data_IF_743022926000
#
_entry.id   IF_743022926000
#
_cell.length_a   1.000
_cell.length_b   1.000
_cell.length_c   1.000
_cell.angle_alpha   90.00
_cell.angle_beta   90.00
_cell.angle_gamma   90.00
#
_symmetry.space_group_name_H-M   'P 1'
#
loop_
_entity.id
_entity.type
_entity.pdbx_description
1 polymer ?
#
# COMPACT_ATOMS: atom_id res chain seq x y z
N UNK A 1 -62.42 -11.42 10.69
CA UNK A 1 -61.57 -11.87 9.23
C UNK A 1 -60.50 -10.38 8.89
N UNK A 2 -59.06 -10.86 9.15
CA UNK A 2 -57.92 -12.06 9.44
C UNK A 2 -58.54 -12.86 8.10
N UNK A 3 -57.50 -12.84 7.15
CA UNK A 3 -56.00 -12.81 7.24
C UNK A 3 -55.45 -11.77 6.58
N UNK A 4 -53.91 -11.51 6.66
CA UNK A 4 -52.34 -11.86 6.25
C UNK A 4 -52.31 -12.85 5.31
N UNK A 5 -51.43 -12.75 4.30
CA UNK A 5 -50.07 -12.81 4.75
C UNK A 5 -49.27 -12.23 2.87
N UNK A 6 -48.70 -11.65 2.36
CA UNK A 6 -47.41 -10.59 3.11
C UNK A 6 -47.24 -9.65 1.49
N UNK A 7 -45.85 -9.48 1.03
CA UNK A 7 -44.81 -8.45 2.35
C UNK A 7 -44.54 -6.95 1.19
N UNK A 8 -43.47 -5.90 1.84
CA UNK A 8 -42.83 -6.14 2.84
C UNK A 8 -41.55 -6.18 2.76
N UNK A 9 -39.99 -5.35 2.87
CA UNK A 9 -40.28 -3.93 2.56
C UNK A 9 -38.50 -3.60 2.10
N UNK A 10 -38.05 -3.15 1.71
CA UNK A 10 -36.23 -2.64 1.23
C UNK A 10 -36.24 -1.29 0.74
N UNK A 11 -36.57 -0.14 2.15
CA UNK A 11 -36.55 1.42 1.67
C UNK A 11 -34.75 1.37 2.08
N UNK A 12 -33.93 1.82 1.21
CA UNK A 12 -32.55 1.85 1.22
C UNK A 12 -32.42 3.17 2.43
N UNK A 13 -32.69 2.57 3.65
CA UNK A 13 -32.14 3.82 4.83
C UNK A 13 -30.79 3.59 5.22
N UNK A 14 -30.63 5.12 4.62
CA UNK A 14 -29.10 6.29 4.73
C UNK A 14 -29.32 6.51 6.17
N UNK A 15 -28.88 5.84 7.08
CA UNK A 15 -28.70 5.73 8.25
C UNK A 15 -27.54 6.85 8.53
N UNK A 16 -27.30 8.18 8.44
CA UNK A 16 -26.35 9.12 8.96
C UNK A 16 -26.60 9.03 10.66
N UNK A 17 -25.42 7.92 11.06
CA UNK A 17 -25.40 8.13 12.71
C UNK A 17 -24.68 9.22 12.78
N UNK A 18 -25.74 10.55 13.12
CA UNK A 18 -24.70 11.34 13.67
C UNK A 18 -24.81 10.39 15.78
N UNK A 19 -23.58 10.15 15.60
CA UNK A 19 -23.00 9.95 17.09
C UNK A 19 -22.90 11.45 17.57
N UNK A 20 -23.54 10.88 19.12
CA UNK A 20 -23.22 12.34 20.35
C UNK A 20 -22.03 12.47 20.35
N UNK A 21 -21.28 13.93 19.89
CA UNK A 21 -20.12 14.34 20.49
C UNK A 21 -19.91 14.32 21.86
N UNK A 22 -19.47 13.40 22.29
CA UNK A 22 -19.01 12.81 23.96
C UNK A 22 -17.45 14.01 24.14
N UNK A 23 -17.39 14.90 24.73
CA UNK A 23 -16.14 15.87 25.46
C UNK A 23 -15.08 14.74 24.58
N UNK A 24 -14.53 13.98 24.63
CA UNK A 24 -13.09 13.71 24.02
C UNK A 24 -12.70 14.26 22.12
N UNK A 25 -14.16 13.45 21.75
CA UNK A 25 -13.99 13.87 20.30
C UNK A 25 -14.00 15.41 20.00
N UNK A 26 -14.56 16.21 20.46
CA UNK A 26 -14.42 17.53 20.86
C UNK A 26 -12.74 18.04 20.38
N UNK A 27 -12.47 17.07 21.65
CA UNK A 27 -10.53 17.63 21.33
C UNK A 27 -10.26 17.27 20.20
N UNK A 28 -10.07 15.81 19.78
CA UNK A 28 -9.87 15.63 18.80
C UNK A 28 -10.46 16.37 17.27
N UNK A 29 -11.39 16.62 17.18
CA UNK A 29 -11.60 18.05 15.88
C UNK A 29 -11.22 19.04 16.13
N UNK A 30 -11.06 19.54 17.38
CA UNK A 30 -10.00 21.07 17.27
C UNK A 30 -8.36 20.57 16.70
N UNK A 31 -8.27 19.70 17.11
CA UNK A 31 -6.48 19.28 17.28
C UNK A 31 -6.39 19.08 15.70
N UNK A 32 -7.58 17.98 15.20
CA UNK A 32 -7.58 18.18 13.54
C UNK A 32 -7.66 19.31 12.54
N UNK A 33 -8.88 20.29 13.44
CA UNK A 33 -8.93 21.37 12.50
C UNK A 33 -7.48 22.32 12.33
N UNK A 34 -6.77 22.49 13.62
CA UNK A 34 -5.77 23.33 13.72
C UNK A 34 -4.16 22.50 12.48
N UNK A 35 -4.63 21.18 12.61
CA UNK A 35 -3.69 20.70 11.33
C UNK A 35 -4.13 20.75 10.18
N UNK A 36 -5.62 21.01 9.97
CA UNK A 36 -6.14 21.28 8.65
C UNK A 36 -5.57 22.89 8.34
N UNK A 37 -5.76 23.76 8.99
CA UNK A 37 -5.17 25.15 9.03
C UNK A 37 -3.75 24.97 8.24
N UNK A 38 -3.24 24.37 9.25
CA UNK A 38 -1.55 24.55 9.34
C UNK A 38 -1.48 23.84 7.46
N UNK A 39 -2.20 23.07 7.62
CA UNK A 39 -1.75 22.34 5.84
C UNK A 39 -2.46 22.86 5.02
N UNK A 40 -3.10 24.42 5.20
CA UNK A 40 -3.57 24.96 4.31
C UNK A 40 -2.86 25.98 4.11
N UNK A 41 -2.28 26.74 5.40
CA UNK A 41 -1.61 27.74 4.88
C UNK A 41 0.04 27.16 4.35
N UNK A 42 0.20 26.15 4.53
CA UNK A 42 1.52 26.06 4.06
C UNK A 42 1.29 25.33 2.46
N UNK A 43 0.06 25.00 1.84
CA UNK A 43 -0.46 24.90 0.51
C UNK A 43 -0.49 23.39 0.30
N UNK A 44 -0.83 22.80 1.42
CA UNK A 44 -0.49 21.48 1.40
C UNK A 44 -2.07 20.84 1.42
N UNK A 45 -3.35 21.12 1.38
CA UNK A 45 -4.49 20.70 1.26
C UNK A 45 -4.98 20.61 -0.15
N UNK A 46 -4.72 21.98 -0.99
CA UNK A 46 -5.09 21.87 -2.41
C UNK A 46 -3.87 21.27 -3.01
N UNK A 47 -2.73 20.39 -2.38
CA UNK A 47 -1.39 19.50 -2.99
C UNK A 47 -2.48 18.31 -2.60
N UNK A 48 -2.60 17.82 -1.74
CA UNK A 48 -2.86 16.73 -1.33
C UNK A 48 -4.20 16.41 -1.16
N UNK A 49 -4.97 16.97 -1.41
CA UNK A 49 -6.86 16.95 -1.87
C UNK A 49 -7.05 15.11 -0.91
N UNK A 50 -6.77 15.48 0.50
CA UNK A 50 -7.52 14.50 1.73
C UNK A 50 -8.66 14.35 1.14
N UNK A 51 -8.59 12.84 1.03
CA UNK A 51 -9.96 12.25 0.54
C UNK A 51 -11.08 11.96 1.92
N UNK A 52 -10.67 11.98 3.20
CA UNK A 52 -11.66 11.48 4.10
C UNK A 52 -10.68 11.41 5.35
N UNK A 53 -11.34 11.51 6.26
CA UNK A 53 -10.58 11.45 7.64
C UNK A 53 -10.82 9.95 8.44
N UNK A 54 -10.39 8.83 8.70
CA UNK A 54 -10.61 7.75 9.49
C UNK A 54 -9.75 7.70 10.68
N UNK A 55 -10.91 8.02 11.75
CA UNK A 55 -10.52 7.87 13.09
C UNK A 55 -10.64 6.22 13.28
N UNK A 56 -9.62 5.92 13.80
CA UNK A 56 -9.09 4.28 13.99
C UNK A 56 -9.20 4.50 15.62
N UNK A 57 -10.01 3.40 16.27
CA UNK A 57 -9.65 2.94 17.67
C UNK A 57 -8.37 2.74 17.76
N UNK A 58 -8.26 2.78 19.12
CA UNK A 58 -6.82 2.07 19.90
C UNK A 58 -7.25 0.40 20.08
N UNK A 59 -8.37 0.40 20.34
CA UNK A 59 -9.36 -1.16 20.49
C UNK A 59 -8.61 -2.07 19.23
N UNK A 60 -7.82 -3.21 19.80
CA UNK A 60 -7.37 -3.90 18.53
C UNK A 60 -5.80 -3.86 18.87
N UNK A 61 -5.44 -2.64 19.00
CA UNK A 61 -3.68 -2.18 19.41
C UNK A 61 -3.43 -2.66 20.56
N UNK A 62 -1.90 -2.66 21.10
CA UNK A 62 -1.15 -2.88 22.54
C UNK A 62 -0.70 -1.56 22.07
N UNK A 63 -0.58 -1.19 23.36
CA UNK A 63 -0.55 0.03 24.34
C UNK A 63 1.02 -0.13 24.35
N UNK A 64 1.98 0.35 23.85
CA UNK A 64 3.72 0.19 23.71
C UNK A 64 4.47 2.04 23.95
N UNK A 65 4.83 2.44 25.21
CA UNK A 65 5.38 3.42 25.13
C UNK A 65 6.29 3.68 24.56
N UNK A 66 7.15 4.97 24.38
CA UNK A 66 8.31 5.20 23.73
C UNK A 66 9.84 4.75 24.05
N UNK A 67 9.98 4.74 25.41
CA UNK A 67 10.47 4.24 26.36
C UNK A 67 11.07 2.35 25.74
N UNK A 68 9.78 2.04 25.89
CA UNK A 68 9.95 0.35 25.77
C UNK A 68 10.22 -0.17 24.25
N UNK A 69 9.50 0.82 23.22
CA UNK A 69 10.25 0.63 21.97
C UNK A 69 11.44 0.92 21.33
N UNK A 70 11.72 1.67 22.43
CA UNK A 70 13.42 2.05 21.97
C UNK A 70 14.04 1.07 22.96
N UNK A 71 14.24 0.25 24.22
CA UNK A 71 14.72 -0.58 24.80
C UNK A 71 14.35 -1.85 23.89
N UNK A 72 13.51 -1.99 23.49
CA UNK A 72 13.18 -3.20 22.11
C UNK A 72 14.15 -3.20 21.35
N UNK A 73 14.34 -1.94 20.89
CA UNK A 73 15.44 -1.93 19.62
C UNK A 73 14.45 -1.61 18.71
N UNK A 74 13.29 -1.26 18.72
CA UNK A 74 12.37 -1.39 17.67
C UNK A 74 12.42 -0.80 16.35
N UNK A 75 12.75 0.33 16.65
CA UNK A 75 12.85 1.56 15.51
C UNK A 75 14.26 2.20 15.69
N UNK A 76 14.81 2.19 16.98
CA UNK A 76 16.74 2.62 16.99
C UNK A 76 17.65 1.76 16.99
N UNK A 77 18.40 1.91 16.43
CA UNK A 77 19.87 1.31 15.90
C UNK A 77 19.96 1.10 17.58
N UNK A 78 20.63 -0.22 18.39
CA UNK A 78 21.04 0.03 19.86
C UNK A 78 22.52 0.64 19.85
N UNK A 79 23.43 1.11 20.63
CA UNK A 79 24.41 1.64 20.70
C UNK A 79 25.27 0.58 21.79
N UNK A 80 25.75 -0.61 21.06
CA UNK A 80 26.53 -1.32 22.41
C UNK A 80 28.19 -0.98 22.10
N UNK A 81 28.49 -1.37 23.24
CA UNK A 81 30.16 -1.48 23.38
C UNK A 81 30.80 -2.59 23.43
N UNK A 82 31.27 -3.39 22.53
CA UNK A 82 32.00 -4.65 22.33
C UNK A 82 33.20 -4.21 22.70
N UNK A 83 34.15 -4.91 23.82
CA UNK A 83 35.64 -4.90 24.39
C UNK A 83 36.18 -5.84 22.90
N UNK A 84 36.96 -5.58 22.10
CA UNK A 84 37.03 -6.74 21.30
C UNK A 84 38.87 -6.34 20.78
N UNK A 85 39.75 -7.37 20.82
CA UNK A 85 41.51 -7.11 21.47
C UNK A 85 41.33 -6.44 22.17
N UNK A 86 40.93 -5.87 23.71
CA UNK A 86 40.77 -4.57 24.79
C UNK A 86 40.56 -3.60 24.29
N UNK A 87 39.73 -3.36 22.90
CA UNK A 87 39.71 -2.15 22.35
C UNK A 87 37.98 -1.90 22.63
N UNK A 88 37.75 -0.73 22.89
CA UNK A 88 36.35 -0.52 22.90
C UNK A 88 35.78 -0.21 21.92
N UNK A 89 35.21 -0.84 20.90
CA UNK A 89 34.37 -0.38 19.58
C UNK A 89 32.83 -0.15 20.15
N UNK A 90 32.37 0.84 19.64
CA UNK A 90 30.95 1.04 19.28
C UNK A 90 30.32 0.44 18.07
N UNK A 91 29.81 -1.06 18.38
CA UNK A 91 28.87 -1.75 17.53
C UNK A 91 27.58 -1.41 17.46
N UNK A 92 26.76 -0.86 16.53
CA UNK A 92 25.37 -0.53 16.30
C UNK A 92 24.96 -1.90 16.35
N UNK A 93 23.94 -2.14 17.13
CA UNK A 93 23.20 -3.40 17.15
C UNK A 93 21.97 -2.92 16.45
N UNK A 94 21.76 -3.36 14.64
CA UNK A 94 20.94 -2.98 13.81
C UNK A 94 19.58 -3.15 14.76
N UNK A 95 18.40 -2.56 14.31
CA UNK A 95 16.93 -2.06 15.08
C UNK A 95 16.35 -3.60 14.21
N UNK A 96 15.21 -4.07 15.18
CA UNK A 96 14.52 -5.20 15.05
C UNK A 96 13.74 -4.94 13.58
N UNK A 97 13.35 -3.83 13.17
CA UNK A 97 13.12 -3.08 11.68
C UNK A 97 14.36 -3.62 10.66
N UNK A 98 15.51 -2.92 11.27
CA UNK A 98 16.58 -2.89 9.92
C UNK A 98 16.75 -4.45 10.03
N UNK A 99 16.49 -5.33 11.16
CA UNK A 99 16.81 -6.75 10.94
C UNK A 99 15.95 -7.64 10.00
N UNK A 100 14.67 -7.49 10.27
CA UNK A 100 13.53 -8.42 9.32
C UNK A 100 13.12 -7.96 7.93
N UNK A 101 13.42 -5.99 8.38
CA UNK A 101 13.34 -5.49 6.70
C UNK A 101 14.18 -5.64 5.75
N UNK A 102 15.50 -6.78 6.05
CA UNK A 102 16.29 -6.92 5.13
C UNK A 102 15.69 -8.48 4.07
N UNK A 103 14.83 -9.12 4.81
CA UNK A 103 13.87 -10.13 3.59
C UNK A 103 12.62 -9.50 3.45
N UNK A 104 12.17 -8.40 3.76
CA UNK A 104 11.19 -7.97 2.60
C UNK A 104 11.70 -7.34 1.51
N UNK A 105 10.59 -7.67 0.39
CA UNK A 105 11.49 -7.33 -0.70
C UNK A 105 10.92 -6.41 -1.52
N UNK A 106 9.31 -5.51 -1.28
CA UNK A 106 8.73 -4.27 -1.87
C UNK A 106 9.42 -3.25 -0.62
N UNK A 107 9.30 -1.90 -1.59
CA UNK A 107 9.01 -0.69 -0.52
C UNK A 107 8.07 -0.53 0.44
N UNK A 108 7.10 -0.42 0.23
CA UNK A 108 5.79 -0.40 0.68
C UNK A 108 5.25 -1.40 1.87
N UNK A 109 5.95 -2.84 1.33
CA UNK A 109 6.12 -3.42 2.56
C UNK A 109 7.05 -3.42 3.55
N UNK A 110 7.96 -2.41 3.70
CA UNK A 110 9.28 -2.17 4.89
C UNK A 110 8.20 -1.04 5.54
N UNK A 111 7.45 -0.15 4.83
CA UNK A 111 6.56 0.49 5.65
C UNK A 111 5.57 -0.42 6.17
N UNK A 112 5.11 -1.20 6.02
CA UNK A 112 4.07 -2.20 6.66
C UNK A 112 4.45 -2.57 8.41
N UNK A 113 5.70 -3.42 7.71
CA UNK A 113 6.39 -3.88 9.09
C UNK A 113 6.93 -2.82 10.04
N UNK A 114 7.22 -2.17 9.77
CA UNK A 114 7.89 -0.58 10.82
C UNK A 114 6.63 0.07 11.50
N UNK A 115 5.11 -0.43 10.54
CA UNK A 115 3.94 0.27 11.25
C UNK A 115 3.26 -1.29 12.04
N UNK A 116 3.41 -2.55 12.33
CA UNK A 116 3.06 -3.48 12.62
C UNK A 116 4.48 -3.78 14.22
N UNK A 117 5.59 -3.36 14.01
CA UNK A 117 6.44 -3.41 15.00
C UNK A 117 6.36 -2.13 16.08
N UNK A 118 5.95 -0.98 15.14
CA UNK A 118 5.91 0.41 16.14
C UNK A 118 3.90 0.19 16.45
N UNK A 119 3.22 -0.40 16.53
CA UNK A 119 2.30 -0.57 17.22
C UNK A 119 1.35 -1.81 16.93
N UNK A 120 1.39 -3.16 17.63
CA UNK A 120 1.31 -4.60 17.47
C UNK A 120 0.20 -4.60 17.79
N UNK A 121 -1.06 -5.89 17.23
CA UNK A 121 -1.94 -5.80 17.32
C UNK A 121 -2.13 -6.35 18.40
N UNK A 122 -3.64 -6.15 19.11
CA UNK A 122 -3.89 -7.23 20.46
C UNK A 122 -5.13 -8.01 20.02
N UNK A 123 -5.91 -7.96 18.77
CA UNK A 123 -7.04 -8.94 18.43
C UNK A 123 -6.32 -10.21 18.41
N UNK A 124 -6.94 -10.68 18.82
CA UNK A 124 -6.53 -12.69 18.36
C UNK A 124 -6.73 -12.87 17.11
N UNK A 125 -7.85 -12.96 16.55
CA UNK A 125 -8.23 -13.65 15.34
C UNK A 125 -7.39 -12.81 14.11
N UNK A 126 -6.94 -11.55 14.44
CA UNK A 126 -5.73 -11.36 13.60
C UNK A 126 -4.69 -11.49 13.52
N UNK A 127 -4.27 -11.97 14.77
CA UNK A 127 -2.82 -12.72 14.96
C UNK A 127 -3.20 -14.06 15.04
N UNK A 128 -4.11 -15.02 14.87
CA UNK A 128 -4.14 -16.27 14.12
C UNK A 128 -4.42 -16.40 12.52
N UNK A 129 -4.94 -15.15 12.21
CA UNK A 129 -5.37 -14.93 10.82
C UNK A 129 -3.37 -15.20 10.12
N UNK A 130 -2.77 -14.40 10.80
CA UNK A 130 -1.42 -13.92 10.40
C UNK A 130 -0.70 -15.46 10.57
N UNK A 131 -0.38 -15.84 11.64
CA UNK A 131 0.02 -16.83 12.01
C UNK A 131 -0.03 -18.37 10.95
N UNK A 132 -1.61 -18.27 10.60
CA UNK A 132 -2.04 -19.59 9.58
C UNK A 132 -1.61 -19.30 8.20
N UNK A 133 -1.84 -17.91 7.77
CA UNK A 133 -1.68 -17.62 6.87
C UNK A 133 -0.01 -18.00 6.55
N UNK A 134 1.02 -17.74 7.79
CA UNK A 134 2.51 -17.81 7.46
C UNK A 134 2.48 -19.30 7.43
N UNK A 135 1.97 -19.96 8.19
CA UNK A 135 2.47 -21.32 8.16
C UNK A 135 2.18 -22.25 7.08
N UNK A 136 0.85 -21.86 6.05
CA UNK A 136 0.45 -22.22 4.86
C UNK A 136 1.42 -21.71 3.96
N UNK A 137 1.93 -20.44 3.81
CA UNK A 137 3.09 -19.78 2.68
C UNK A 137 4.50 -20.62 3.13
N UNK A 138 4.64 -20.64 4.37
CA UNK A 138 6.02 -21.63 4.65
C UNK A 138 6.12 -23.37 4.00
N UNK A 139 4.76 -23.54 4.58
CA UNK A 139 4.67 -25.34 3.98
C UNK A 139 4.62 -25.37 2.47
N UNK A 140 3.70 -24.63 1.81
CA UNK A 140 3.43 -24.68 0.23
C UNK A 140 4.10 -23.79 -0.52
N UNK A 141 4.80 -22.80 -0.42
CA UNK A 141 5.61 -21.72 -1.19
C UNK A 141 6.83 -22.31 -1.71
N UNK A 142 7.34 -22.87 -2.99
CA UNK A 142 8.15 -23.06 -3.74
C UNK A 142 9.18 -22.37 -3.63
N UNK A 143 10.55 -22.63 -3.21
CA UNK A 143 11.64 -21.66 -3.48
C UNK A 143 11.87 -20.84 -5.10
N UNK A 144 11.59 -21.29 -5.97
CA UNK A 144 11.31 -20.83 -7.29
C UNK A 144 9.89 -19.89 -7.26
N UNK A 145 8.80 -20.46 -6.76
CA UNK A 145 8.13 -18.95 -6.62
C UNK A 145 7.98 -17.96 -5.98
N UNK A 146 8.68 -18.66 -4.61
CA UNK A 146 9.20 -17.37 -3.42
C UNK A 146 10.25 -16.75 -4.28
N UNK A 147 11.25 -17.12 -5.15
CA UNK A 147 11.94 -16.08 -6.04
C UNK A 147 11.34 -15.18 -7.00
N UNK A 148 10.50 -15.94 -7.74
CA UNK A 148 9.91 -15.06 -8.76
C UNK A 148 8.86 -14.29 -8.11
N UNK A 149 8.03 -14.31 -7.20
CA UNK A 149 7.47 -13.50 -6.06
C UNK A 149 8.14 -12.21 -5.70
N UNK A 150 9.71 -12.45 -5.39
CA UNK A 150 10.49 -11.36 -4.30
C UNK A 150 10.88 -10.79 -5.84
N UNK A 151 11.13 -11.17 -7.11
CA UNK A 151 11.83 -10.36 -8.51
C UNK A 151 10.78 -9.29 -8.40
N UNK A 152 9.57 -9.69 -8.62
CA UNK A 152 8.24 -8.95 -8.70
C UNK A 152 8.24 -7.88 -8.13
N UNK A 153 8.32 -8.30 -6.43
CA UNK A 153 7.30 -7.56 -5.26
C UNK A 153 8.78 -6.71 -4.94
N UNK A 154 9.99 -6.36 -5.51
CA UNK A 154 10.98 -5.58 -6.05
C UNK A 154 10.61 -4.43 -7.07
N UNK A 155 10.10 -4.82 -7.78
CA UNK A 155 9.71 -3.88 -8.95
C UNK A 155 8.25 -2.97 -8.35
N UNK A 156 7.35 -3.45 -7.15
CA UNK A 156 6.17 -2.41 -6.72
C UNK A 156 6.52 -1.68 -6.19
N UNK A 157 6.35 -0.39 -6.67
CA UNK A 157 6.53 0.84 -5.71
C UNK A 157 5.19 1.14 -5.19
N UNK A 158 5.64 2.90 -4.29
CA UNK A 158 3.98 2.84 -2.79
C UNK A 158 3.46 3.46 -4.65
N UNK A 159 2.35 2.69 -4.79
CA UNK A 159 0.77 3.01 -4.78
C UNK A 159 0.28 4.24 -4.86
N UNK A 160 0.19 4.71 -3.61
CA UNK A 160 -0.44 5.85 -3.14
C UNK A 160 0.47 7.07 -3.68
N UNK A 161 1.67 6.64 -3.63
CA UNK A 161 2.45 8.00 -4.22
C UNK A 161 2.82 8.42 -5.41
N UNK A 162 2.19 6.85 -6.19
CA UNK A 162 2.38 7.16 -7.72
C UNK A 162 1.20 7.97 -8.29
N UNK A 163 -0.16 7.16 -7.61
CA UNK A 163 -1.76 8.16 -7.35
C UNK A 163 -1.47 9.23 -7.59
N UNK A 164 -1.22 9.54 -6.31
CA UNK A 164 -0.89 11.43 -6.25
C UNK A 164 -0.08 12.11 -6.70
N UNK A 165 0.72 12.03 -7.74
CA UNK A 165 1.53 12.78 -8.59
C UNK A 165 0.95 12.24 -9.65
N UNK A 166 0.19 11.37 -10.12
CA UNK A 166 -1.16 10.92 -11.18
C UNK A 166 -1.64 11.96 -11.34
N UNK A 167 -2.37 11.86 -9.73
CA UNK A 167 -3.87 12.35 -9.96
C UNK A 167 -3.86 14.31 -9.51
N UNK A 168 -2.13 14.65 -9.18
CA UNK A 168 -2.56 15.94 -8.09
C UNK A 168 -2.33 17.21 -9.36
N UNK A 169 -2.98 16.85 -10.66
CA UNK A 169 -2.68 18.07 -11.52
C UNK A 169 -1.57 18.87 -11.99
N UNK A 170 -2.14 19.49 -12.62
CA UNK A 170 -0.73 20.10 -13.06
C UNK A 170 0.40 21.25 -12.75
N UNK A 171 0.00 21.09 -11.28
CA UNK A 171 1.17 22.02 -10.15
C UNK A 171 2.69 20.89 -10.19
N UNK A 172 3.36 19.74 -10.47
CA UNK A 172 4.14 18.89 -10.86
C UNK A 172 4.87 19.03 -11.73
N UNK A 173 6.30 18.66 -11.51
CA UNK A 173 7.11 19.08 -12.76
C UNK A 173 6.77 17.68 -13.39
N UNK A 174 6.73 18.31 -15.34
CA UNK A 174 6.33 17.12 -16.33
C UNK A 174 7.07 16.02 -16.05
N UNK A 175 8.02 16.01 -15.69
CA UNK A 175 9.09 15.09 -16.08
C UNK A 175 9.10 14.02 -14.57
N UNK A 176 8.34 14.51 -13.72
CA UNK A 176 7.70 13.64 -12.06
C UNK A 176 6.13 13.02 -12.34
N UNK A 177 5.27 13.89 -13.10
CA UNK A 177 4.73 13.01 -13.42
C UNK A 177 4.64 11.68 -14.38
N UNK A 178 5.48 12.29 -15.74
CA UNK A 178 5.26 10.90 -16.52
C UNK A 178 6.10 10.21 -15.84
N UNK A 179 7.43 9.99 -15.33
CA UNK A 179 7.86 8.47 -14.47
C UNK A 179 6.80 8.44 -13.58
N UNK A 180 5.86 8.95 -12.82
CA UNK A 180 4.75 8.18 -12.46
C UNK A 180 3.70 7.50 -12.98
N UNK A 181 3.19 7.57 -14.08
CA UNK A 181 2.56 7.30 -15.34
C UNK A 181 3.66 5.78 -15.36
N UNK A 182 5.12 5.73 -15.83
CA UNK A 182 5.42 4.86 -15.99
C UNK A 182 5.76 3.68 -14.86
N UNK A 183 5.75 4.30 -13.76
CA UNK A 183 5.77 3.59 -12.20
C UNK A 183 4.49 2.93 -12.05
N UNK A 184 3.51 3.14 -12.13
CA UNK A 184 2.04 2.80 -12.70
C UNK A 184 2.17 1.59 -13.58
N UNK A 185 2.16 1.64 -14.34
CA UNK A 185 2.58 0.59 -15.65
C UNK A 185 3.32 -0.68 -15.27
N UNK A 186 4.59 -0.56 -14.60
CA UNK A 186 5.27 -1.19 -14.32
C UNK A 186 4.97 -1.82 -12.71
N UNK A 187 3.91 -1.44 -12.12
CA UNK A 187 3.75 -2.18 -10.90
C UNK A 187 2.43 -2.68 -11.32
N UNK A 188 1.58 -2.69 -12.26
CA UNK A 188 0.63 -3.52 -12.40
C UNK A 188 0.80 -4.43 -13.23
N UNK A 189 1.86 -4.28 -14.07
CA UNK A 189 2.98 -5.38 -14.78
C UNK A 189 3.56 -6.88 -13.78
N UNK A 190 4.18 -5.68 -13.17
CA UNK A 190 4.52 -6.59 -11.68
C UNK A 190 3.47 -7.45 -10.57
N UNK A 191 2.03 -6.65 -10.22
CA UNK A 191 1.59 -7.85 -10.07
C UNK A 191 0.74 -8.75 -10.91
N UNK A 192 0.29 -8.24 -12.09
CA UNK A 192 0.40 -9.56 -13.11
C UNK A 192 1.14 -10.66 -13.25
N UNK A 193 1.96 -10.26 -12.98
CA UNK A 193 3.47 -11.49 -13.34
C UNK A 193 3.33 -12.35 -11.93
N UNK A 194 3.29 -11.77 -10.85
CA UNK A 194 2.50 -12.56 -9.58
C UNK A 194 1.62 -13.40 -9.45
N UNK A 195 0.37 -12.67 -9.95
CA UNK A 195 -0.77 -13.62 -9.97
C UNK A 195 -0.79 -14.48 -11.24
N UNK A 196 0.20 -14.04 -12.24
CA UNK A 196 0.08 -16.11 -13.45
C UNK A 196 0.97 -16.59 -12.42
N UNK A 197 2.06 -15.93 -11.75
CA UNK A 197 2.62 -17.13 -11.40
C UNK A 197 2.19 -18.02 -9.77
N UNK A 198 1.23 -17.40 -9.49
CA UNK A 198 0.33 -18.18 -8.56
C UNK A 198 -0.94 -18.82 -9.41
N UNK A 199 -1.11 -18.54 -10.63
CA UNK A 199 -2.46 -19.10 -11.34
C UNK A 199 -1.78 -20.81 -11.67
N UNK A 200 -0.50 -20.16 -11.80
CA UNK A 200 -0.49 -22.09 -11.97
C UNK A 200 0.08 -22.90 -11.56
N UNK A 201 -0.26 -22.33 -10.08
CA UNK A 201 -0.56 -23.64 -9.01
C UNK A 201 -1.93 -24.12 -8.94
N UNK A 202 -2.22 -25.61 -9.02
CA UNK A 202 -3.34 -26.34 -8.84
C UNK A 202 -4.48 -25.18 -7.57
N UNK A 203 -5.65 -25.32 -8.79
CA UNK A 203 -7.04 -24.48 -8.02
C UNK A 203 -7.15 -24.94 -6.69
N UNK A 204 -6.82 -25.89 -6.27
CA UNK A 204 -6.94 -26.67 -5.14
C UNK A 204 -6.04 -26.10 -3.96
N UNK A 205 -4.68 -25.32 -4.40
CA UNK A 205 -3.94 -25.23 -3.48
C UNK A 205 -3.86 -24.58 -2.43
N UNK A 206 -3.73 -24.92 -1.13
CA UNK A 206 -4.26 -23.96 -0.10
C UNK A 206 -3.50 -22.66 0.19
N UNK A 207 -2.24 -22.57 -0.76
CA UNK A 207 -1.98 -21.06 -0.82
C UNK A 207 -2.76 -19.96 -2.07
N UNK A 208 -3.88 -20.95 -2.68
CA UNK A 208 -4.72 -19.85 -3.56
C UNK A 208 -6.63 -20.12 -2.74
N UNK A 209 -6.14 -20.78 -1.91
CA UNK A 209 -7.86 -20.82 -1.17
C UNK A 209 -7.97 -20.20 0.36
N UNK A 210 -6.37 -20.54 1.17
CA UNK A 210 -6.49 -20.32 2.71
C UNK A 210 -6.10 -18.92 2.88
N UNK A 211 -4.95 -18.03 1.77
CA UNK A 211 -4.15 -16.94 2.37
C UNK A 211 -4.86 -15.46 1.94
N UNK A 212 -5.76 -14.92 2.87
CA UNK A 212 -6.66 -13.71 2.32
C UNK A 212 -6.07 -12.79 1.06
N UNK A 213 -4.82 -12.55 1.21
CA UNK A 213 -4.08 -11.47 0.59
C UNK A 213 -3.60 -12.51 -0.76
N UNK A 214 -3.71 -13.46 -1.16
CA UNK A 214 -3.29 -14.21 -2.11
C UNK A 214 -4.94 -14.11 -2.90
N UNK A 215 -5.86 -14.20 -2.32
CA UNK A 215 -7.41 -14.29 -2.78
C UNK A 215 -7.91 -13.00 -3.22
N UNK A 216 -7.37 -11.86 -2.54
CA UNK A 216 -7.30 -10.68 -2.82
C UNK A 216 -6.96 -9.80 -4.04
N UNK A 217 -5.43 -10.76 -4.15
CA UNK A 217 -4.56 -10.19 -5.23
C UNK A 217 -4.80 -10.62 -6.19
N UNK A 218 -5.61 -11.78 -6.45
CA UNK A 218 -6.11 -12.76 -7.81
C UNK A 218 -7.54 -11.50 -8.25
N UNK A 219 -8.35 -11.64 -7.10
CA UNK A 219 -10.06 -10.49 -7.69
C UNK A 219 -8.99 -9.57 -8.19
N UNK A 220 -7.77 -9.07 -8.08
CA UNK A 220 -7.63 -7.58 -8.60
C UNK A 220 -7.19 -7.51 -10.23
N UNK A 221 -7.08 -8.90 -10.46
CA UNK A 221 -6.81 -9.43 -11.79
C UNK A 221 -7.22 -8.51 -12.94
N UNK A 222 -8.03 -8.47 -12.78
CA UNK A 222 -9.22 -8.08 -14.18
C UNK A 222 -9.02 -6.24 -14.30
N UNK A 223 -9.30 -5.35 -12.97
CA UNK A 223 -9.03 -4.54 -13.16
C UNK A 223 -7.45 -4.05 -13.78
N UNK A 224 -6.44 -4.80 -12.58
CA UNK A 224 -5.30 -4.54 -13.17
C UNK A 224 -4.94 -4.67 -14.88
N UNK A 225 -5.27 -5.72 -15.74
CA UNK A 225 -5.35 -5.89 -17.16
C UNK A 225 -5.80 -4.67 -17.55
N UNK A 226 -7.14 -4.09 -17.19
CA UNK A 226 -7.97 -2.87 -17.76
C UNK A 226 -6.55 -1.77 -17.57
N UNK A 227 -6.34 -1.18 -16.50
CA UNK A 227 -5.52 -0.77 -16.39
C UNK A 227 -4.24 -0.98 -17.53
N UNK A 228 -3.54 -1.51 -17.24
CA UNK A 228 -2.52 -2.28 -18.26
C UNK A 228 -2.89 -1.78 -19.42
N UNK A 229 -3.82 -2.90 -20.38
CA UNK A 229 -4.33 -2.25 -21.85
C UNK A 229 -4.60 -0.95 -22.00
N UNK A 230 -5.23 -0.10 -21.60
CA UNK A 230 -5.25 1.47 -21.32
C UNK A 230 -4.07 2.29 -21.49
N UNK A 231 -3.11 2.04 -20.56
CA UNK A 231 -1.99 2.72 -20.48
C UNK A 231 -1.15 2.35 -21.89
N UNK A 232 -1.04 0.66 -22.00
CA UNK A 232 -0.41 0.48 -23.58
C UNK A 232 -1.11 1.09 -24.66
N UNK A 233 -1.87 0.98 -24.26
CA UNK A 233 -2.76 1.45 -25.46
C UNK A 233 -2.48 3.20 -25.71
N UNK A 234 -2.77 3.78 -24.86
CA UNK A 234 -2.52 5.46 -24.81
C UNK A 234 -0.81 5.45 -24.91
N UNK A 235 -0.16 5.02 -24.77
CA UNK A 235 1.20 5.71 -24.41
C UNK A 235 2.29 4.93 -25.84
N UNK A 236 3.27 5.45 -26.39
CA UNK A 236 4.08 4.99 -27.57
C UNK A 236 5.12 4.67 -25.93
N UNK A 237 5.51 3.33 -26.00
CA UNK A 237 6.52 2.91 -24.99
C UNK A 237 7.59 2.78 -25.52
N UNK A 238 7.94 2.77 -26.88
CA UNK A 238 9.10 2.41 -27.67
C UNK A 238 9.74 4.05 -27.70
N UNK A 239 8.91 4.95 -28.37
CA UNK A 239 9.76 6.59 -28.19
C UNK A 239 9.69 6.81 -26.73
N UNK A 240 8.76 6.26 -25.48
CA UNK A 240 9.32 6.49 -24.56
C UNK A 240 10.75 5.77 -23.87
N UNK A 241 10.54 4.62 -24.14
CA UNK A 241 12.01 4.03 -24.09
C UNK A 241 13.67 4.90 -24.75
N UNK A 242 13.23 5.56 -25.66
CA UNK A 242 14.43 6.07 -26.37
C UNK A 242 14.35 7.49 -25.98
N UNK A 243 13.42 8.25 -25.65
CA UNK A 243 13.21 9.35 -25.43
C UNK A 243 13.85 9.42 -23.33
N UNK A 244 13.61 8.67 -22.61
CA UNK A 244 13.78 8.44 -21.72
C UNK A 244 13.03 8.57 -20.71
N UNK A 245 12.84 8.88 -19.09
CA UNK A 245 11.55 8.59 -18.16
C UNK A 245 11.21 9.97 -17.96
N UNK A 246 11.52 11.18 -18.24
CA UNK A 246 10.85 12.40 -18.63
C UNK A 246 10.22 12.76 -19.63
N UNK A 247 10.18 12.03 -20.64
CA UNK A 247 9.06 12.29 -22.05
C UNK A 247 8.32 11.44 -22.33
N UNK A 248 7.24 11.66 -21.68
CA UNK A 248 5.76 11.14 -22.66
C UNK A 248 5.31 10.87 -24.19
N UNK A 249 5.49 9.93 -24.63
CA UNK A 249 4.53 10.46 -26.21
C UNK A 249 3.16 9.47 -25.86
N UNK A 250 2.17 10.03 -26.53
CA UNK A 250 1.07 9.63 -27.05
C UNK A 250 0.98 8.58 -27.74
N UNK A 251 0.55 7.81 -28.72
CA UNK A 251 0.45 6.97 -29.44
C UNK A 251 -0.60 7.96 -30.80
N UNK A 252 -0.08 7.91 -31.53
CA UNK A 252 -1.23 8.35 -33.28
C UNK A 252 -2.19 7.24 -33.52
N UNK A 253 -3.24 8.20 -33.67
CA UNK A 253 -4.33 7.91 -34.04
C UNK A 253 -5.17 7.75 -32.15
N UNK A 254 -5.14 8.02 -30.98
CA UNK A 254 -5.22 8.15 -29.53
C UNK A 254 -6.26 9.67 -29.98
N UNK A 255 -5.39 10.71 -29.84
CA UNK A 255 -5.88 11.96 -29.78
C UNK A 255 -6.38 12.83 -31.62
N UNK A 256 -7.27 12.59 -32.03
CA UNK A 256 -7.12 13.26 -33.42
C UNK A 256 -6.54 14.89 -33.45
N UNK A 257 -6.70 15.66 -32.23
CA UNK A 257 -6.24 17.23 -32.48
C UNK A 257 -4.53 16.84 -32.01
N UNK A 258 -3.78 15.95 -31.49
CA UNK A 258 -2.19 15.33 -31.36
C UNK A 258 -1.91 14.89 -32.90
N UNK A 259 -3.12 14.51 -33.46
CA UNK A 259 -2.38 14.16 -34.34
C UNK A 259 -2.51 14.57 -35.79
N UNK A 260 -3.58 16.04 -35.42
CA UNK A 260 -3.12 17.04 -36.75
C UNK A 260 -2.65 18.12 -36.41
N UNK A 261 -1.71 18.03 -35.27
CA UNK A 261 -0.37 18.68 -34.83
C UNK A 261 0.95 18.19 -35.62
N UNK A 262 0.99 16.68 -36.09
CA UNK A 262 2.15 16.23 -36.17
C UNK A 262 2.44 16.43 -37.71
N UNK A 263 1.36 16.73 -38.56
CA UNK A 263 1.15 16.41 -39.77
C UNK A 263 1.43 17.94 -40.44
#
# INVERSE_FOLDING_TARGET
MAKLESADDAATNNTSTTLPITGGHSQLWRALSGLLSFLDEMGLLTRYRPRGVVMKPLEGLLSVDSVTLRTLGVTSAGRSTAIVAGHKHRVMTPSITRLLGRYISSPPGRGVLQRWLAMPCSNIDIIESRLKAQEIIIGNLSPDLASRMSKNLKKHRDLSKILDRVTQGFNLDSAARVAAWLQLLRSCQAALEIIRSIEMLPPTSPLRIEVPCISSLLECRTPLLQIQHMLEASFDLDAWAAAGPTHLSIKVGIIPELDALRE
#
